data_IF_093835964068
#
_entry.id   IF_093835964068
#
_cell.length_a   1.000
_cell.length_b   1.000
_cell.length_c   1.000
_cell.angle_alpha   90.00
_cell.angle_beta   90.00
_cell.angle_gamma   90.00
#
_symmetry.space_group_name_H-M   'P 1'
#
loop_
_entity.id
_entity.type
_entity.pdbx_description
1 polymer ?
#
# COMPACT_ATOMS: atom_id res chain seq x y z
N UNK A 1 -28.05 15.05 57.48
CA UNK A 1 -28.09 16.57 56.91
C UNK A 1 -26.98 17.10 56.20
N UNK A 2 -26.48 17.00 55.34
CA UNK A 2 -25.56 17.82 54.66
C UNK A 2 -25.98 18.53 53.11
N UNK A 3 -26.29 20.27 53.51
CA UNK A 3 -26.56 20.74 52.68
C UNK A 3 -25.39 20.72 51.35
N UNK A 4 -25.72 20.31 50.25
CA UNK A 4 -25.36 20.67 48.92
C UNK A 4 -25.00 21.85 48.86
N UNK A 5 -23.36 21.89 48.40
CA UNK A 5 -23.32 23.74 48.35
C UNK A 5 -23.76 23.65 46.76
N UNK A 6 -23.94 24.79 46.89
CA UNK A 6 -24.34 25.44 45.32
C UNK A 6 -23.33 25.16 44.62
N UNK A 7 -22.22 25.37 44.72
CA UNK A 7 -20.89 25.06 43.42
C UNK A 7 -21.26 24.07 42.51
N UNK A 8 -21.80 23.10 43.51
CA UNK A 8 -22.39 21.54 42.42
C UNK A 8 -23.86 21.58 41.85
N UNK A 9 -24.05 22.00 41.99
CA UNK A 9 -25.01 22.39 41.56
C UNK A 9 -25.25 23.28 39.96
N UNK A 10 -24.63 24.30 40.29
CA UNK A 10 -24.14 24.84 39.00
C UNK A 10 -23.18 24.13 38.20
N UNK A 11 -22.23 23.06 38.64
CA UNK A 11 -21.26 22.44 37.19
C UNK A 11 -22.43 21.15 37.02
N UNK A 12 -23.46 20.49 37.62
CA UNK A 12 -23.82 19.79 36.84
C UNK A 12 -24.46 20.50 35.96
N UNK A 13 -25.35 21.47 36.42
CA UNK A 13 -26.00 22.04 35.51
C UNK A 13 -25.55 22.87 34.06
N UNK A 14 -23.92 23.16 34.21
CA UNK A 14 -23.65 23.35 33.25
C UNK A 14 -23.23 22.43 32.77
N UNK A 15 -22.72 20.93 33.18
CA UNK A 15 -22.41 19.82 32.43
C UNK A 15 -23.80 19.12 31.45
N UNK A 16 -24.81 19.39 32.45
CA UNK A 16 -26.07 19.21 31.21
C UNK A 16 -26.54 19.95 30.33
N UNK A 17 -26.07 21.45 30.16
CA UNK A 17 -26.39 22.16 28.99
C UNK A 17 -25.29 21.68 27.90
N UNK A 18 -24.01 20.96 28.01
CA UNK A 18 -23.03 20.46 27.26
C UNK A 18 -23.38 19.30 26.75
N UNK A 19 -24.22 18.23 27.17
CA UNK A 19 -24.47 17.20 27.49
C UNK A 19 -26.26 17.09 26.41
N UNK A 20 -25.61 18.02 25.48
CA UNK A 20 -26.87 18.04 24.12
C UNK A 20 -27.17 16.06 23.85
N UNK A 21 -28.61 16.01 23.74
CA UNK A 21 -29.57 14.43 23.97
C UNK A 21 -28.90 14.04 22.62
N UNK A 22 -28.45 12.25 23.00
CA UNK A 22 -28.04 11.88 21.74
C UNK A 22 -29.28 11.58 20.91
N UNK A 23 -30.47 12.00 20.54
CA UNK A 23 -31.70 11.66 19.53
C UNK A 23 -31.80 12.44 18.80
N UNK A 24 -31.03 12.89 17.32
CA UNK A 24 -31.86 13.57 16.22
C UNK A 24 -30.75 13.00 15.10
N UNK A 25 -31.09 11.63 14.75
CA UNK A 25 -30.12 11.76 13.29
C UNK A 25 -30.72 12.77 12.00
N UNK A 26 -29.72 13.84 12.46
CA UNK A 26 -30.18 14.71 11.76
C UNK A 26 -29.25 14.48 9.87
N UNK A 27 -30.23 14.16 9.16
CA UNK A 27 -29.71 13.61 7.96
C UNK A 27 -29.40 14.88 6.50
N UNK A 28 -28.71 14.46 6.41
CA UNK A 28 -28.02 16.05 5.69
C UNK A 28 -28.16 17.35 5.71
N UNK A 29 -27.36 17.88 6.77
CA UNK A 29 -27.52 19.16 6.75
C UNK A 29 -25.93 19.04 6.00
N UNK A 30 -25.49 20.15 5.18
CA UNK A 30 -24.67 20.25 4.48
C UNK A 30 -23.33 20.27 4.86
N UNK A 31 -22.67 20.00 6.01
CA UNK A 31 -21.50 19.95 6.44
C UNK A 31 -20.05 19.98 5.72
N UNK A 32 -20.70 20.21 4.65
CA UNK A 32 -19.66 20.11 3.60
C UNK A 32 -17.97 21.04 4.02
N UNK A 33 -18.83 22.22 5.15
CA UNK A 33 -17.17 22.83 5.63
C UNK A 33 -16.14 22.59 6.02
N UNK A 34 -16.60 21.04 6.23
CA UNK A 34 -15.69 20.31 7.19
C UNK A 34 -14.74 19.03 6.15
N UNK A 35 -14.79 18.89 5.22
CA UNK A 35 -14.81 17.97 4.79
C UNK A 35 -13.09 18.21 3.57
N UNK A 36 -12.60 19.17 3.71
CA UNK A 36 -11.05 19.55 3.45
C UNK A 36 -10.51 20.53 3.81
N UNK A 37 -9.52 20.04 4.81
CA UNK A 37 -8.40 21.10 5.21
C UNK A 37 -7.50 21.81 4.77
N UNK A 38 -7.71 23.01 4.22
CA UNK A 38 -6.64 23.72 3.39
C UNK A 38 -4.67 23.95 4.25
N UNK A 39 -4.19 22.83 3.91
CA UNK A 39 -2.97 22.97 4.16
C UNK A 39 -2.00 24.64 3.90
N UNK A 40 -1.23 24.88 4.62
CA UNK A 40 -0.78 26.10 4.79
C UNK A 40 -1.91 27.44 4.57
N UNK A 41 -2.59 27.08 5.01
CA UNK A 41 -3.85 28.68 5.26
C UNK A 41 -2.96 29.57 6.31
N UNK A 42 -1.62 29.63 6.36
CA UNK A 42 -1.44 30.66 7.40
C UNK A 42 -0.97 31.99 6.35
N UNK A 43 -1.45 33.31 6.66
CA UNK A 43 -0.32 34.65 6.50
C UNK A 43 0.61 34.70 7.60
N UNK A 44 1.87 35.21 6.98
CA UNK A 44 2.78 35.34 8.09
C UNK A 44 2.68 36.87 8.60
N UNK A 45 2.95 37.02 9.96
CA UNK A 45 2.67 38.36 10.94
C UNK A 45 3.79 39.19 10.35
N UNK A 46 3.57 39.99 10.18
CA UNK A 46 4.47 41.06 9.74
C UNK A 46 5.31 41.89 11.06
N UNK A 47 5.40 41.00 12.20
CA UNK A 47 5.67 41.58 13.63
C UNK A 47 7.75 41.84 13.56
N UNK A 48 8.16 43.34 13.84
CA UNK A 48 9.87 43.01 13.73
C UNK A 48 10.42 41.71 13.94
N UNK A 49 10.12 41.49 14.95
CA UNK A 49 10.70 39.98 15.75
C UNK A 49 10.16 38.61 14.83
N UNK A 50 9.07 38.74 14.34
CA UNK A 50 9.37 37.53 13.36
C UNK A 50 9.75 37.59 12.01
N UNK A 51 10.24 38.99 11.54
CA UNK A 51 10.66 39.19 10.59
C UNK A 51 12.09 39.07 10.65
N UNK A 52 12.77 39.42 11.77
CA UNK A 52 14.36 39.00 12.13
C UNK A 52 14.34 37.15 11.91
N UNK A 53 13.18 37.09 12.82
CA UNK A 53 13.46 35.26 12.73
C UNK A 53 13.38 34.67 11.55
N UNK A 54 12.74 35.09 10.46
CA UNK A 54 12.55 34.92 9.33
C UNK A 54 14.43 34.86 8.12
N UNK A 55 14.44 36.46 8.63
CA UNK A 55 15.87 36.89 7.89
C UNK A 55 16.91 35.92 8.49
N UNK A 56 17.11 35.47 10.19
CA UNK A 56 18.03 34.96 10.59
C UNK A 56 18.47 33.50 9.68
N UNK A 57 16.85 32.85 10.34
CA UNK A 57 16.75 31.85 9.31
C UNK A 57 17.43 31.47 7.82
N UNK A 58 16.86 32.67 6.87
CA UNK A 58 17.42 32.57 5.70
C UNK A 58 18.99 32.87 5.27
N UNK A 59 19.38 33.71 6.44
CA UNK A 59 21.26 33.67 6.61
C UNK A 59 21.84 32.84 7.07
N UNK A 60 21.68 31.94 8.42
CA UNK A 60 22.21 31.43 9.15
C UNK A 60 21.79 30.37 8.53
N UNK A 61 20.76 29.94 7.84
CA UNK A 61 20.90 28.29 7.49
C UNK A 61 20.09 27.30 8.34
N UNK A 62 19.64 27.96 9.43
CA UNK A 62 19.02 27.25 11.10
C UNK A 62 18.16 26.27 10.16
N UNK A 63 17.21 26.23 9.23
CA UNK A 63 16.64 24.65 9.19
C UNK A 63 17.29 23.84 8.21
N UNK A 64 18.87 24.24 7.65
CA UNK A 64 19.21 23.26 7.58
C UNK A 64 20.22 22.30 8.31
N UNK A 65 20.73 23.14 9.36
CA UNK A 65 21.21 22.69 10.60
C UNK A 65 20.39 21.52 11.22
N UNK A 66 19.16 22.06 11.49
CA UNK A 66 18.18 21.03 11.89
C UNK A 66 17.48 20.01 11.46
N UNK A 67 18.04 19.92 10.11
CA UNK A 67 17.88 18.86 9.11
C UNK A 67 18.80 18.15 9.30
N UNK A 68 20.13 18.34 9.42
CA UNK A 68 21.46 17.75 9.29
C UNK A 68 21.51 17.12 10.87
N UNK A 69 20.97 17.63 11.47
CA UNK A 69 20.95 17.29 12.76
C UNK A 69 19.81 15.79 12.94
N UNK A 70 18.67 15.79 12.39
CA UNK A 70 18.20 14.77 11.87
C UNK A 70 18.55 13.80 11.43
N UNK A 71 19.19 14.20 10.30
CA UNK A 71 20.57 12.95 9.46
C UNK A 71 21.10 12.18 10.38
N UNK A 72 21.68 13.26 11.28
CA UNK A 72 23.25 12.83 11.99
C UNK A 72 22.31 11.65 13.18
N UNK A 73 21.02 11.98 13.73
CA UNK A 73 20.15 11.00 14.65
C UNK A 73 20.00 9.91 14.36
N UNK A 74 20.05 9.61 12.35
CA UNK A 74 20.11 8.24 12.00
C UNK A 74 21.20 7.51 12.27
N UNK A 75 22.70 8.23 12.15
CA UNK A 75 23.98 7.50 12.55
C UNK A 75 23.74 6.98 13.46
N UNK A 76 23.12 7.13 14.45
CA UNK A 76 23.19 6.30 15.82
C UNK A 76 22.24 5.63 16.38
N UNK A 77 20.93 5.48 15.09
CA UNK A 77 20.41 4.34 14.91
C UNK A 77 20.82 3.19 14.57
N UNK A 78 20.22 2.11 15.49
CA UNK A 78 20.59 0.62 14.77
C UNK A 78 20.06 0.03 13.18
N UNK A 79 20.67 -0.61 12.18
CA UNK A 79 20.57 -0.19 10.85
C UNK A 79 19.80 -2.04 10.71
N UNK A 80 18.56 -1.27 10.20
CA UNK A 80 17.38 -2.52 9.80
C UNK A 80 17.47 -3.41 8.92
N UNK A 81 19.38 -3.66 8.43
CA UNK A 81 19.44 -4.70 7.80
C UNK A 81 19.69 -5.97 8.09
N UNK A 82 19.02 -7.28 7.59
CA UNK A 82 18.87 -8.47 8.13
C UNK A 82 20.42 -9.11 7.02
N UNK A 83 21.19 -10.27 7.33
CA UNK A 83 22.34 -10.75 6.82
C UNK A 83 21.87 -11.56 6.40
N UNK A 84 21.46 -11.51 5.61
CA UNK A 84 21.35 -12.36 3.41
C UNK A 84 22.50 -13.31 3.30
N UNK A 85 22.60 -14.27 3.18
CA UNK A 85 21.61 -15.21 3.13
C UNK A 85 21.46 -16.32 4.14
N UNK A 86 22.04 -15.99 5.24
CA UNK A 86 21.51 -16.66 6.80
C UNK A 86 20.76 -16.53 7.86
N UNK A 87 20.10 -14.95 7.72
CA UNK A 87 19.02 -14.17 7.82
C UNK A 87 18.00 -13.86 6.75
N UNK A 88 16.40 -14.79 6.87
CA UNK A 88 15.53 -14.44 6.18
C UNK A 88 14.43 -13.46 6.47
N UNK A 89 13.81 -12.65 5.73
CA UNK A 89 12.23 -11.99 6.40
C UNK A 89 11.03 -12.93 6.06
N UNK A 90 10.39 -12.65 7.12
CA UNK A 90 9.30 -12.69 7.86
C UNK A 90 8.69 -13.25 6.38
N UNK A 91 8.22 -14.83 6.09
CA UNK A 91 7.43 -14.62 5.44
C UNK A 91 6.19 -15.22 5.32
N UNK A 92 4.60 -14.47 5.10
CA UNK A 92 3.47 -14.89 5.52
C UNK A 92 3.34 -16.60 4.47
N UNK A 93 2.73 -17.30 5.04
CA UNK A 93 1.77 -18.79 4.24
C UNK A 93 1.13 -18.31 2.74
N UNK A 94 0.95 -17.21 2.99
CA UNK A 94 0.67 -16.80 1.55
C UNK A 94 1.56 -15.99 0.34
N UNK A 95 2.67 -15.98 0.45
CA UNK A 95 3.35 -15.37 -0.60
C UNK A 95 3.36 -16.61 -1.42
N UNK A 96 3.26 -15.79 -2.87
CA UNK A 96 3.54 -16.53 -3.79
C UNK A 96 4.96 -16.59 -4.71
N UNK A 97 5.43 -17.69 -4.36
CA UNK A 97 6.71 -17.82 -5.16
C UNK A 97 6.83 -18.29 -6.61
N UNK A 98 7.93 -19.71 -6.24
CA UNK A 98 7.78 -19.98 -7.85
C UNK A 98 6.51 -21.30 -7.75
N UNK A 99 5.57 -21.31 -8.81
CA UNK A 99 4.64 -22.25 -9.14
C UNK A 99 5.04 -23.53 -9.72
N UNK A 100 4.63 -24.81 -8.91
CA UNK A 100 5.09 -25.47 -8.89
C UNK A 100 3.38 -26.66 -9.00
N UNK A 101 3.13 -28.04 -9.45
CA UNK A 101 2.66 -28.32 -9.93
C UNK A 101 2.61 -29.64 -8.72
N UNK A 102 1.48 -29.57 -8.19
CA UNK A 102 1.61 -31.00 -6.76
C UNK A 102 0.65 -31.59 -7.43
N UNK A 103 1.20 -33.01 -6.74
CA UNK A 103 0.73 -34.64 -6.88
C UNK A 103 -0.06 -35.09 -5.48
N UNK A 104 -1.31 -35.84 -5.71
CA UNK A 104 -2.06 -36.86 -4.74
C UNK A 104 -1.25 -38.07 -3.79
N UNK A 105 -1.21 -38.49 -3.13
CA UNK A 105 -0.47 -39.05 -2.12
C UNK A 105 -0.70 -40.41 -2.92
N UNK A 106 -1.17 -40.75 -3.98
CA UNK A 106 -0.56 -41.82 -4.52
C UNK A 106 0.44 -41.82 -5.88
N UNK A 107 0.83 -40.38 -5.80
CA UNK A 107 2.11 -39.88 -6.90
C UNK A 107 1.31 -39.48 -8.24
N UNK A 108 -0.15 -39.79 -8.57
CA UNK A 108 -0.48 -38.94 -9.78
C UNK A 108 -0.51 -37.70 -9.50
N UNK A 109 -0.34 -36.86 -10.74
CA UNK A 109 -0.31 -35.59 -10.51
C UNK A 109 -2.28 -35.11 -10.82
N UNK A 110 -1.97 -34.08 -10.13
CA UNK A 110 -3.58 -33.34 -9.87
C UNK A 110 -4.00 -32.31 -11.10
N UNK A 111 -3.01 -32.43 -12.17
CA UNK A 111 -3.28 -31.72 -13.82
C UNK A 111 -4.18 -32.29 -14.59
N UNK A 112 -5.15 -32.04 -14.67
CA UNK A 112 -6.16 -32.98 -16.06
C UNK A 112 -6.44 -32.52 -17.38
N UNK A 113 -5.48 -31.25 -17.62
CA UNK A 113 -5.00 -30.31 -18.86
C UNK A 113 -6.37 -30.04 -18.96
N UNK A 114 -7.24 -29.73 -18.05
CA UNK A 114 -8.52 -28.75 -18.41
C UNK A 114 -8.46 -27.02 -18.76
N UNK A 115 -6.30 -26.72 -19.13
CA UNK A 115 -6.99 -25.52 -19.81
C UNK A 115 -7.33 -24.09 -19.02
N UNK A 116 -8.19 -24.54 -17.50
CA UNK A 116 -8.74 -22.85 -17.00
C UNK A 116 -7.48 -22.04 -16.29
N UNK A 117 -6.52 -22.95 -15.92
CA UNK A 117 -5.29 -22.07 -15.49
C UNK A 117 -4.71 -21.06 -16.65
N UNK A 118 -4.53 -21.37 -18.22
CA UNK A 118 -3.99 -20.53 -19.29
C UNK A 118 -5.08 -19.47 -19.01
N UNK A 119 -6.56 -19.84 -19.20
CA UNK A 119 -7.51 -19.00 -19.45
C UNK A 119 -7.68 -17.69 -18.38
N UNK A 120 -7.41 -17.78 -17.09
CA UNK A 120 -7.65 -16.70 -15.78
C UNK A 120 -6.05 -16.37 -15.82
N UNK A 121 -4.73 -17.11 -16.47
CA UNK A 121 -3.95 -16.41 -16.55
C UNK A 121 -3.82 -14.82 -17.04
N UNK A 122 -3.87 -13.54 -16.27
CA UNK A 122 -3.49 -12.08 -16.96
C UNK A 122 -2.14 -11.71 -18.03
N UNK A 123 -0.80 -12.40 -17.94
CA UNK A 123 -0.77 -12.41 -18.43
C UNK A 123 -0.08 -13.23 -19.78
N UNK A 124 -1.14 -14.23 -19.80
CA UNK A 124 -1.22 -15.52 -20.70
C UNK A 124 0.02 -16.04 -20.80
N UNK A 125 0.18 -16.85 -19.62
CA UNK A 125 1.26 -17.92 -19.16
C UNK A 125 0.75 -19.26 -19.11
N UNK A 126 1.25 -20.16 -20.03
CA UNK A 126 0.97 -21.69 -19.49
C UNK A 126 1.86 -21.56 -19.21
N UNK A 127 1.27 -22.49 -17.63
CA UNK A 127 2.41 -23.17 -16.41
C UNK A 127 2.20 -25.12 -16.79
N UNK A 128 1.47 -25.26 -17.81
CA UNK A 128 1.32 -26.63 -18.23
C UNK A 128 2.16 -27.27 -18.56
N UNK A 129 2.66 -28.51 -18.11
CA UNK A 129 4.12 -29.12 -17.75
C UNK A 129 3.97 -30.12 -19.19
N UNK A 130 2.70 -30.34 -19.49
CA UNK A 130 2.18 -31.48 -20.90
C UNK A 130 2.55 -30.30 -22.04
N UNK A 131 2.79 -28.98 -22.06
CA UNK A 131 2.59 -28.12 -23.44
C UNK A 131 4.23 -28.39 -23.86
N UNK A 132 4.52 -29.42 -24.18
CA UNK A 132 5.68 -29.52 -25.09
C UNK A 132 5.12 -28.96 -26.80
N UNK A 133 4.04 -28.72 -26.94
CA UNK A 133 3.13 -28.39 -27.79
C UNK A 133 2.62 -26.51 -27.96
N UNK A 134 3.28 -25.87 -27.41
CA UNK A 134 3.25 -24.67 -28.25
C UNK A 134 4.31 -23.87 -28.12
N UNK A 135 5.17 -24.37 -29.35
CA UNK A 135 5.71 -23.29 -30.00
C UNK A 135 5.32 -22.10 -30.29
N UNK A 136 5.83 -20.80 -30.35
CA UNK A 136 5.28 -19.67 -30.31
C UNK A 136 4.19 -18.96 -30.50
N UNK A 137 3.31 -18.23 -29.76
CA UNK A 137 2.82 -17.16 -30.11
C UNK A 137 2.89 -16.79 -31.56
N UNK A 138 2.60 -17.42 -33.05
CA UNK A 138 3.05 -17.28 -34.39
C UNK A 138 1.76 -18.18 -34.85
N UNK A 139 0.58 -17.21 -35.04
CA UNK A 139 -0.51 -17.42 -35.83
C UNK A 139 -0.63 -19.19 -36.47
N UNK A 140 -1.37 -19.68 -36.61
CA UNK A 140 -2.05 -21.11 -37.34
C UNK A 140 -2.02 -21.08 -38.69
N UNK A 141 -2.54 -19.92 -39.10
CA UNK A 141 -2.23 -19.23 -40.44
C UNK A 141 -1.06 -19.41 -41.14
N UNK A 142 0.37 -18.97 -40.81
CA UNK A 142 1.49 -19.13 -41.20
C UNK A 142 2.13 -20.80 -41.52
N UNK A 143 1.86 -21.29 -40.78
CA UNK A 143 2.15 -22.92 -40.65
C UNK A 143 1.50 -23.61 -41.97
N UNK A 144 0.50 -23.30 -42.22
CA UNK A 144 -0.55 -24.42 -43.24
C UNK A 144 0.77 -23.36 -44.93
N UNK A 145 0.73 -22.33 -45.17
CA UNK A 145 1.58 -21.86 -46.07
C UNK A 145 3.05 -22.57 -46.15
N UNK A 146 3.85 -22.37 -44.94
CA UNK A 146 5.14 -23.23 -44.99
C UNK A 146 5.29 -24.15 -45.67
N UNK A 147 4.24 -24.92 -44.79
CA UNK A 147 4.01 -26.58 -44.79
C UNK A 147 3.52 -26.83 -46.19
N UNK A 148 3.00 -26.25 -47.00
CA UNK A 148 2.71 -26.39 -48.60
C UNK A 148 4.28 -26.01 -49.66
N UNK A 149 4.99 -24.64 -48.91
CA UNK A 149 6.26 -24.36 -49.50
C UNK A 149 7.36 -25.80 -49.17
N UNK A 150 6.78 -27.18 -48.92
CA UNK A 150 8.27 -27.73 -48.69
C UNK A 150 9.16 -28.11 -48.18
N UNK A 151 9.12 -26.85 -46.98
CA UNK A 151 10.61 -26.42 -46.61
C UNK A 151 11.22 -26.65 -45.21
N UNK A 152 10.71 -27.95 -44.56
CA UNK A 152 10.85 -28.83 -43.43
C UNK A 152 11.27 -29.84 -43.54
N UNK A 153 12.66 -30.68 -43.21
CA UNK A 153 12.56 -32.27 -43.07
C UNK A 153 12.36 -32.56 -42.07
N UNK A 154 11.48 -34.03 -42.52
CA UNK A 154 10.75 -34.91 -41.67
C UNK A 154 11.72 -35.64 -41.13
N UNK A 155 12.20 -35.72 -39.82
CA UNK A 155 13.07 -37.22 -39.07
C UNK A 155 12.76 -38.03 -39.30
N UNK A 156 13.43 -39.49 -39.81
CA UNK A 156 13.62 -40.38 -39.48
C UNK A 156 13.19 -41.30 -37.97
#
# INVERSE_FOLDING_TARGET
MHCLTTPSVLRALAQAVRAGHPSARSLHSSAVAATYKYVNLREPSMDMKSVTDRAAQTLLWTELARGLGMTLSYLFREPATINYPFEKGPLSPRFRGEHALRRYPSGEERCIACKLCEAVCPAQVSPDPTDRHLAPVLGRGRLRTLAAAGKLPVPL
#
